data_IF_025275520105
#
_entry.id   IF_025275520105
#
_cell.length_a   1.000
_cell.length_b   1.000
_cell.length_c   1.000
_cell.angle_alpha   90.00
_cell.angle_beta   90.00
_cell.angle_gamma   90.00
#
_symmetry.space_group_name_H-M   'P 1'
#
loop_
_entity.id
_entity.type
_entity.pdbx_description
1 polymer ?
#
# COMPACT_ATOMS: atom_id res chain seq x y z
N UNK A 1 10.07 4.48 -14.21
CA UNK A 1 10.55 3.87 -12.77
C UNK A 1 12.03 4.02 -12.59
N UNK A 2 13.29 3.37 -13.45
CA UNK A 2 14.32 3.84 -13.15
C UNK A 2 14.96 4.79 -13.03
N UNK A 3 14.44 5.47 -14.07
CA UNK A 3 15.14 7.15 -14.17
C UNK A 3 14.99 7.88 -12.18
N UNK A 4 13.48 7.97 -12.36
CA UNK A 4 13.17 8.48 -11.34
C UNK A 4 13.73 8.37 -10.38
N UNK A 5 13.93 6.73 -10.29
CA UNK A 5 14.88 6.45 -8.84
C UNK A 5 16.28 7.03 -8.46
N UNK A 6 16.81 7.04 -10.01
CA UNK A 6 18.15 7.53 -10.09
C UNK A 6 17.83 9.20 -9.86
N UNK A 7 16.97 9.77 -10.43
CA UNK A 7 16.61 11.11 -9.91
C UNK A 7 16.18 11.43 -8.22
N UNK A 8 15.57 11.05 -8.08
CA UNK A 8 15.58 11.17 -6.46
C UNK A 8 17.01 10.65 -5.35
N UNK A 9 17.54 9.83 -5.77
CA UNK A 9 19.35 9.34 -5.37
C UNK A 9 20.13 10.50 -5.24
N UNK A 10 19.70 10.98 -6.55
CA UNK A 10 21.45 12.30 -7.18
C UNK A 10 20.89 13.47 -6.60
N UNK A 11 19.32 13.70 -6.47
CA UNK A 11 18.81 14.97 -5.66
C UNK A 11 19.15 14.90 -3.98
N UNK A 12 18.93 14.00 -3.58
CA UNK A 12 19.10 13.40 -2.05
C UNK A 12 21.03 13.82 -1.94
N UNK A 13 21.87 13.30 -2.97
CA UNK A 13 23.03 13.04 -2.93
C UNK A 13 23.68 14.86 -2.76
N UNK A 14 23.66 15.20 -4.11
CA UNK A 14 23.48 17.04 -4.23
C UNK A 14 22.74 17.84 -3.32
N UNK A 15 22.05 17.44 -2.62
CA UNK A 15 21.09 18.38 -1.61
C UNK A 15 22.42 18.06 -0.21
N UNK A 16 23.07 16.23 -0.15
CA UNK A 16 23.24 16.44 1.22
C UNK A 16 24.95 17.15 0.74
N UNK A 17 25.69 16.43 -0.15
CA UNK A 17 26.90 17.10 -1.03
C UNK A 17 27.69 18.55 -0.71
N UNK A 18 26.25 19.55 -1.20
CA UNK A 18 26.43 20.43 -1.12
C UNK A 18 26.82 21.39 0.03
N UNK A 19 26.65 20.32 1.20
CA UNK A 19 26.69 20.90 2.77
C UNK A 19 27.99 20.72 3.09
N UNK A 20 28.38 19.14 2.19
CA UNK A 20 29.73 18.39 2.88
C UNK A 20 31.03 19.55 3.25
N UNK A 21 31.06 20.67 2.31
CA UNK A 21 32.46 21.40 2.76
C UNK A 21 31.77 22.71 3.55
N UNK A 22 31.27 22.77 4.41
CA UNK A 22 30.86 23.26 5.57
C UNK A 22 31.62 23.31 6.74
N UNK A 23 32.15 24.43 7.07
CA UNK A 23 33.27 23.77 8.54
C UNK A 23 32.70 22.97 9.52
N UNK A 24 31.02 23.16 9.90
CA UNK A 24 30.60 22.99 10.75
C UNK A 24 30.01 21.31 10.38
N UNK A 25 30.78 20.46 11.00
CA UNK A 25 30.91 18.85 10.89
C UNK A 25 29.57 18.32 12.01
N UNK A 26 29.23 19.30 12.64
CA UNK A 26 28.15 18.68 13.89
C UNK A 26 26.73 18.75 13.50
N UNK A 27 26.27 19.33 12.46
CA UNK A 27 25.51 19.69 11.88
C UNK A 27 24.05 18.53 11.59
N UNK A 28 22.75 17.99 11.97
CA UNK A 28 21.84 17.62 11.63
C UNK A 28 21.27 18.06 10.33
N UNK A 29 20.65 16.90 9.74
CA UNK A 29 19.92 16.56 7.72
C UNK A 29 18.41 16.69 8.51
N UNK A 30 17.80 17.31 7.74
CA UNK A 30 16.43 16.82 7.42
C UNK A 30 16.55 16.56 5.83
N UNK A 31 15.72 15.63 5.80
CA UNK A 31 15.14 15.15 4.08
C UNK A 31 14.05 14.58 4.08
N UNK A 32 13.00 15.76 3.45
CA UNK A 32 12.03 15.73 3.05
C UNK A 32 11.54 15.24 1.72
N UNK A 33 10.94 14.17 1.51
CA UNK A 33 10.65 13.35 0.17
C UNK A 33 9.23 13.10 0.19
N UNK A 34 8.66 13.93 -0.67
CA UNK A 34 6.89 14.14 -1.47
C UNK A 34 6.99 12.83 -1.73
N UNK A 35 5.70 11.71 -1.88
CA UNK A 35 5.49 10.85 -2.90
C UNK A 35 6.99 10.32 -3.40
N UNK A 36 7.78 10.01 -3.05
CA UNK A 36 9.20 9.84 -3.38
C UNK A 36 9.07 8.40 -4.46
N UNK A 37 7.86 7.59 -4.24
CA UNK A 37 7.51 6.02 -4.65
C UNK A 37 6.30 6.22 -6.20
N UNK A 38 5.90 7.36 -6.33
CA UNK A 38 5.10 7.62 -7.16
C UNK A 38 5.34 6.83 -8.01
N UNK A 39 6.47 6.75 -8.89
CA UNK A 39 6.78 5.88 -10.42
C UNK A 39 7.88 5.11 -10.23
N UNK A 40 7.69 4.11 -8.66
CA UNK A 40 8.15 3.26 -9.30
C UNK A 40 7.77 1.81 -9.00
N UNK A 41 8.49 0.92 -9.59
CA UNK A 41 8.14 -0.73 -9.93
C UNK A 41 7.87 -1.50 -8.45
N UNK A 42 6.93 -1.60 -8.29
CA UNK A 42 6.87 -2.58 -6.71
C UNK A 42 8.13 -3.26 -6.18
N UNK A 43 8.63 -4.49 -7.01
CA UNK A 43 9.88 -4.16 -6.70
C UNK A 43 11.00 -3.64 -6.19
N UNK A 44 11.27 -2.23 -6.88
CA UNK A 44 11.73 -1.56 -6.32
C UNK A 44 11.78 -0.22 -4.99
N UNK A 45 10.29 -0.46 -4.69
CA UNK A 45 9.93 -0.10 -3.80
C UNK A 45 9.91 -0.94 -2.30
N UNK A 46 9.65 -1.91 -2.61
CA UNK A 46 10.54 -3.08 -1.57
C UNK A 46 11.69 -2.82 -1.19
N UNK A 47 13.02 -2.82 -2.03
CA UNK A 47 14.01 -2.16 -1.50
C UNK A 47 14.09 -0.38 -1.14
N UNK A 48 13.09 0.13 -1.13
CA UNK A 48 13.79 1.56 -0.98
C UNK A 48 13.82 2.18 0.37
N UNK A 49 13.42 1.46 0.90
CA UNK A 49 13.99 2.13 2.19
C UNK A 49 15.13 1.47 3.12
N UNK A 50 15.36 -0.02 2.60
CA UNK A 50 16.50 -0.49 2.60
C UNK A 50 17.77 0.34 2.47
N UNK A 51 17.88 0.63 0.55
CA UNK A 51 18.68 1.35 0.29
C UNK A 51 18.70 2.67 0.36
N UNK A 52 17.50 3.27 1.19
CA UNK A 52 18.35 4.94 2.16
C UNK A 52 18.68 4.52 3.04
N UNK A 53 18.28 3.61 3.94
CA UNK A 53 19.27 3.39 5.33
C UNK A 53 20.98 3.21 4.94
N UNK A 54 20.95 2.19 3.82
CA UNK A 54 22.19 2.21 3.90
C UNK A 54 23.03 3.38 2.88
N UNK A 55 22.53 3.90 2.53
CA UNK A 55 22.84 4.91 1.50
C UNK A 55 23.25 6.23 2.69
N UNK A 56 22.73 6.24 3.64
CA UNK A 56 22.84 7.85 4.54
C UNK A 56 24.06 8.04 4.94
N UNK A 57 24.09 6.75 5.74
CA UNK A 57 25.48 6.84 6.60
C UNK A 57 26.86 7.57 5.21
N UNK A 58 26.93 7.10 4.30
CA UNK A 58 28.04 7.51 3.42
C UNK A 58 27.87 8.99 2.87
N UNK A 59 26.48 9.64 3.10
CA UNK A 59 25.85 11.02 2.59
C UNK A 59 26.36 11.30 3.91
N UNK A 60 26.05 11.59 4.70
CA UNK A 60 26.08 12.51 5.79
C UNK A 60 27.07 11.90 7.05
N UNK A 61 28.13 12.59 7.61
CA UNK A 61 28.48 12.34 8.84
C UNK A 61 27.75 13.01 9.86
N UNK A 62 26.73 13.57 9.69
CA UNK A 62 25.85 13.67 10.99
C UNK A 62 24.71 13.29 11.28
N UNK A 63 23.75 13.40 12.15
CA UNK A 63 22.62 12.99 12.24
C UNK A 63 21.24 12.84 10.84
N UNK A 64 20.92 12.24 10.69
CA UNK A 64 19.64 12.73 9.43
C UNK A 64 18.74 12.22 9.87
N UNK A 65 17.85 12.54 9.80
CA UNK A 65 16.09 12.16 9.87
C UNK A 65 15.96 12.61 8.34
N UNK A 66 14.59 11.45 7.96
CA UNK A 66 13.84 11.67 6.87
C UNK A 66 12.62 11.20 7.46
N UNK A 67 11.91 12.31 6.42
CA UNK A 67 10.30 12.36 6.46
C UNK A 67 9.95 12.19 5.18
N UNK A 68 9.18 11.44 4.64
CA UNK A 68 8.94 11.16 3.58
C UNK A 68 7.08 10.81 3.20
N UNK A 69 6.43 11.17 2.46
CA UNK A 69 4.75 10.93 2.04
C UNK A 69 4.47 10.05 1.38
N UNK A 70 3.87 8.69 1.50
CA UNK A 70 3.44 7.19 0.44
C UNK A 70 2.15 7.11 0.49
N UNK A 71 1.92 6.67 -0.54
CA UNK A 71 0.80 5.69 -0.67
C UNK A 71 0.65 4.48 -0.71
N UNK A 72 2.01 3.78 -0.52
CA UNK A 72 2.72 2.77 -0.91
C UNK A 72 2.12 2.08 0.44
N UNK A 73 1.49 0.92 0.57
CA UNK A 73 1.63 -0.08 1.18
C UNK A 73 3.09 -0.67 1.57
N UNK A 74 3.57 -1.00 0.42
CA UNK A 74 4.28 -1.68 0.51
C UNK A 74 5.78 -0.80 1.55
N UNK A 75 5.77 -0.10 0.80
CA UNK A 75 6.80 1.42 1.87
C UNK A 75 6.66 1.05 3.54
N UNK A 76 5.47 1.05 4.06
CA UNK A 76 4.65 1.22 4.94
C UNK A 76 5.44 -0.44 5.47
N UNK A 77 5.16 -1.43 5.15
CA UNK A 77 5.47 -2.57 5.61
C UNK A 77 6.85 -2.64 6.00
N UNK A 78 7.67 -1.78 5.54
CA UNK A 78 9.47 -1.42 6.21
C UNK A 78 9.65 -0.64 7.38
N UNK A 79 8.53 0.13 8.00
CA UNK A 79 8.59 0.86 8.88
C UNK A 79 7.70 0.36 10.18
N UNK A 80 8.04 0.62 11.64
CA UNK A 80 7.87 1.10 12.38
C UNK A 80 6.97 1.51 12.38
N UNK A 81 5.50 0.78 13.67
CA UNK A 81 4.12 1.83 13.62
C UNK A 81 4.54 3.35 14.53
N UNK A 82 5.44 3.18 15.47
CA UNK A 82 6.20 4.62 15.92
C UNK A 82 6.41 5.90 14.75
N UNK A 83 7.40 4.98 13.94
CA UNK A 83 7.41 6.22 12.52
C UNK A 83 6.27 6.39 11.75
N UNK A 84 5.75 5.95 11.34
CA UNK A 84 4.51 6.30 10.71
C UNK A 84 3.42 6.89 11.46
N UNK A 85 2.89 8.36 10.34
CA UNK A 85 1.84 8.76 11.07
C UNK A 85 0.50 9.36 9.41
N UNK A 86 -0.56 8.60 10.05
CA UNK A 86 -1.72 8.39 9.12
C UNK A 86 -2.05 9.85 9.57
N UNK A 87 -2.56 10.19 7.85
CA UNK A 87 -3.33 11.65 7.77
C UNK A 87 -4.53 11.03 7.40
N UNK A 88 -5.99 11.27 8.47
CA UNK A 88 -6.92 10.64 8.25
C UNK A 88 -7.76 12.63 7.89
N UNK A 89 -9.06 12.16 6.83
CA UNK A 89 -9.71 13.55 6.50
C UNK A 89 -10.56 13.84 7.35
N UNK A 90 -11.12 12.92 8.35
CA UNK A 90 -12.17 13.46 9.74
C UNK A 90 -11.57 14.32 10.63
N UNK A 91 -12.54 15.51 10.61
CA UNK A 91 -12.24 16.93 10.77
C UNK A 91 -12.60 16.71 12.61
N UNK A 92 -13.08 15.13 13.20
CA UNK A 92 -13.56 16.04 14.77
C UNK A 92 -13.12 14.76 15.43
N UNK A 93 -11.59 14.08 14.74
CA UNK A 93 -10.62 13.21 15.90
C UNK A 93 -9.42 13.72 15.83
N UNK A 94 -8.81 14.90 15.89
CA UNK A 94 -7.50 15.09 15.46
C UNK A 94 -6.55 15.36 17.19
N UNK A 95 -7.30 15.17 18.22
CA UNK A 95 -6.73 15.73 19.41
C UNK A 95 -6.35 14.71 20.55
N UNK A 96 -7.65 13.67 20.35
CA UNK A 96 -8.12 12.56 21.62
C UNK A 96 -8.26 11.30 21.84
N UNK A 97 -8.16 11.42 19.71
CA UNK A 97 -8.17 9.42 19.83
C UNK A 97 -6.62 8.95 18.78
N UNK A 98 -5.47 9.61 19.07
CA UNK A 98 -4.57 9.27 18.46
C UNK A 98 -3.93 7.92 18.78
N UNK A 99 -4.01 7.33 20.40
CA UNK A 99 -3.53 6.29 20.91
C UNK A 99 -4.36 5.12 20.90
N UNK A 100 -5.85 4.95 20.54
CA UNK A 100 -7.10 4.06 20.15
C UNK A 100 -6.55 3.55 18.58
N UNK A 101 -6.37 4.64 17.94
CA UNK A 101 -5.93 4.92 16.36
C UNK A 101 -3.97 3.83 16.29
N UNK A 102 -3.53 4.70 16.93
CA UNK A 102 -1.88 3.74 16.88
C UNK A 102 -2.24 1.82 17.35
N UNK A 103 -2.85 2.06 18.07
CA UNK A 103 -3.16 0.58 18.84
C UNK A 103 -3.16 -0.73 17.73
N UNK A 104 -4.27 0.44 16.49
CA UNK A 104 -4.87 -0.92 15.24
C UNK A 104 -4.09 -0.75 14.71
N UNK A 105 -2.84 0.33 14.38
CA UNK A 105 -2.50 0.58 12.89
C UNK A 105 -1.16 -0.94 12.77
N UNK A 106 -1.34 -1.59 11.77
CA UNK A 106 -0.70 -2.40 10.75
C UNK A 106 0.36 -1.80 10.33
N UNK A 107 1.65 -2.16 10.71
CA UNK A 107 2.81 -1.22 9.76
C UNK A 107 4.07 -2.62 9.31
N UNK A 108 4.74 -2.91 9.97
CA UNK A 108 6.25 -3.42 9.84
C UNK A 108 6.12 -4.77 10.44
N UNK A 109 6.36 -5.43 8.62
CA UNK A 109 5.99 -6.97 8.64
C UNK A 109 4.57 -7.68 8.71
N UNK A 110 4.00 -6.81 8.26
CA UNK A 110 2.64 -7.23 8.00
C UNK A 110 1.90 -7.25 6.99
N UNK A 111 1.13 -7.95 6.59
CA UNK A 111 0.62 -8.58 5.44
C UNK A 111 -0.59 -6.79 4.41
N UNK A 112 0.38 -6.62 3.62
CA UNK A 112 -0.39 -5.79 2.68
C UNK A 112 -1.63 -5.13 3.08
N UNK A 113 -2.64 -6.64 2.66
CA UNK A 113 -3.97 -6.45 2.97
C UNK A 113 -4.03 -5.40 4.40
N UNK A 114 -3.43 -6.25 4.95
CA UNK A 114 -4.00 -5.97 6.88
C UNK A 114 -3.42 -4.07 6.73
N UNK A 115 -2.20 -3.78 6.24
CA UNK A 115 -1.95 -2.30 6.04
C UNK A 115 -2.95 -1.63 5.33
N UNK A 116 -3.36 -2.10 4.01
CA UNK A 116 -4.75 -1.36 3.61
C UNK A 116 -5.70 -1.44 4.37
N UNK A 117 -6.42 -2.77 4.88
CA UNK A 117 -7.40 -2.23 6.03
C UNK A 117 -7.21 -1.19 7.05
N UNK A 118 -5.70 -1.75 7.59
CA UNK A 118 -6.04 -0.68 9.04
C UNK A 118 -5.05 -0.03 8.93
N UNK A 119 -4.32 0.40 7.96
CA UNK A 119 -3.75 2.12 8.15
C UNK A 119 -4.13 3.12 6.99
N UNK A 120 -4.84 2.23 5.69
CA UNK A 120 -5.29 3.01 4.79
C UNK A 120 -6.93 2.98 4.74
N UNK A 121 -7.33 2.37 5.94
CA UNK A 121 -8.96 2.38 6.17
C UNK A 121 -10.21 2.07 5.17
N UNK A 122 -9.50 1.09 4.06
CA UNK A 122 -10.12 0.03 3.05
C UNK A 122 -11.69 -0.45 3.49
N UNK A 123 -12.01 -0.53 5.16
CA UNK A 123 -12.51 -0.66 5.57
C UNK A 123 -13.15 -2.24 4.90
N UNK A 124 -12.03 -3.58 4.65
CA UNK A 124 -12.78 -4.91 4.35
C UNK A 124 -13.31 -4.82 2.80
N UNK A 125 -13.01 -3.81 1.89
CA UNK A 125 -13.17 -3.75 0.58
C UNK A 125 -11.36 -4.21 -0.07
N UNK A 126 -11.86 -6.00 -0.43
CA UNK A 126 -10.67 -6.54 -1.47
C UNK A 126 -10.67 -6.41 -2.57
N UNK A 127 -11.33 -5.61 -3.26
CA UNK A 127 -11.45 -5.57 -4.76
C UNK A 127 -11.91 -3.81 -5.72
N UNK A 128 -12.16 -3.53 -6.81
CA UNK A 128 -12.47 -2.48 -7.05
C UNK A 128 -13.89 -2.34 -6.94
N UNK A 129 -14.45 -1.20 -7.27
CA UNK A 129 -16.04 -1.04 -7.22
C UNK A 129 -16.80 -2.13 -8.32
N UNK A 130 -16.04 -2.02 -9.26
CA UNK A 130 -16.65 -2.91 -10.56
C UNK A 130 -16.68 -4.18 -10.48
N UNK A 131 -15.60 -4.60 -9.84
CA UNK A 131 -15.70 -5.95 -9.84
C UNK A 131 -16.49 -6.52 -8.22
N UNK A 132 -15.88 -5.62 -7.15
CA UNK A 132 -17.55 -6.27 -6.66
C UNK A 132 -18.64 -5.97 -6.66
N UNK A 133 -19.27 -5.13 -7.87
CA UNK A 133 -20.34 -5.14 -7.95
C UNK A 133 -20.86 -6.25 -8.88
N UNK A 134 -19.71 -6.40 -9.94
CA UNK A 134 -20.10 -7.88 -10.67
C UNK A 134 -20.28 -9.39 -9.80
N UNK A 135 -19.64 -9.16 -8.55
CA UNK A 135 -19.55 -10.52 -7.54
C UNK A 135 -20.77 -10.54 -7.17
N UNK A 136 -21.47 -9.16 -6.79
CA UNK A 136 -22.74 -9.28 -5.91
C UNK A 136 -23.76 -9.85 -6.64
N UNK A 137 -23.98 -9.58 -7.90
CA UNK A 137 -24.83 -10.62 -8.69
C UNK A 137 -24.86 -12.10 -8.84
N UNK A 138 -23.39 -12.07 -9.24
CA UNK A 138 -23.03 -13.64 -8.97
C UNK A 138 -23.08 -14.54 -7.73
N UNK A 139 -23.23 -13.48 -6.58
CA UNK A 139 -23.06 -14.06 -5.60
C UNK A 139 -24.91 -14.71 -5.06
N UNK A 140 -25.77 -13.38 -6.01
CA UNK A 140 -27.87 -13.42 -6.18
C UNK A 140 -28.03 -14.18 -6.60
N UNK A 141 -27.00 -14.50 -8.27
CA UNK A 141 -27.35 -16.09 -8.95
C UNK A 141 -27.18 -17.17 -8.29
N UNK A 142 -25.77 -17.41 -7.56
CA UNK A 142 -25.74 -18.54 -6.46
C UNK A 142 -26.75 -18.67 -5.59
N UNK A 143 -27.37 -17.65 -4.98
CA UNK A 143 -28.29 -18.13 -3.68
C UNK A 143 -29.81 -18.44 -4.20
N UNK A 144 -29.98 -18.33 -5.74
CA UNK A 144 -31.49 -18.64 -6.47
C UNK A 144 -31.80 -20.11 -5.73
N UNK A 145 -32.86 -20.27 -5.61
CA UNK A 145 -33.27 -21.95 -5.07
C UNK A 145 -33.10 -22.47 -6.89
N UNK A 146 -33.03 -22.23 -7.73
CA UNK A 146 -33.52 -22.60 -9.48
C UNK A 146 -32.39 -21.63 -10.10
N UNK A 147 -32.20 -22.09 -11.30
CA UNK A 147 -31.62 -21.10 -11.98
C UNK A 147 -32.11 -21.14 -13.35
N UNK A 148 -32.42 -20.14 -13.87
CA UNK A 148 -32.96 -20.08 -15.35
C UNK A 148 -31.52 -20.79 -16.48
N UNK A 149 -31.97 -21.05 -17.68
CA UNK A 149 -30.93 -21.19 -18.64
C UNK A 149 -29.73 -19.72 -19.05
N UNK A 150 -30.91 -18.87 -18.67
CA UNK A 150 -29.75 -17.00 -18.48
C UNK A 150 -29.08 -17.38 -17.59
N UNK A 151 -29.47 -17.54 -16.31
CA UNK A 151 -28.62 -17.63 -15.11
C UNK A 151 -27.47 -18.91 -15.42
N UNK A 152 -27.77 -19.56 -15.80
CA UNK A 152 -26.40 -20.67 -15.93
C UNK A 152 -25.43 -20.48 -16.92
N UNK A 153 -26.01 -19.50 -18.20
CA UNK A 153 -25.03 -18.93 -19.39
C UNK A 153 -24.06 -18.14 -18.48
N UNK A 154 -24.96 -17.00 -17.69
CA UNK A 154 -24.23 -16.10 -17.02
C UNK A 154 -23.12 -16.36 -15.68
N UNK A 155 -23.16 -17.85 -15.35
CA UNK A 155 -22.34 -17.98 -14.48
C UNK A 155 -21.12 -18.97 -15.04
N UNK A 156 -21.67 -19.66 -16.19
CA UNK A 156 -20.39 -20.20 -17.16
C UNK A 156 -19.29 -18.67 -17.72
N UNK A 157 -20.41 -17.51 -18.07
CA UNK A 157 -19.17 -16.46 -18.05
C UNK A 157 -18.80 -15.88 -17.49
N UNK A 158 -19.02 -15.92 -15.74
CA UNK A 158 -18.59 -15.91 -14.63
C UNK A 158 -16.50 -16.71 -14.56
N UNK A 159 -16.96 -17.51 -15.29
CA UNK A 159 -16.04 -18.19 -15.21
C UNK A 159 -14.69 -18.25 -15.65
N UNK A 160 -15.49 -17.52 -16.80
CA UNK A 160 -14.39 -17.04 -17.67
C UNK A 160 -13.42 -15.66 -17.08
N UNK A 161 -14.12 -15.08 -16.08
CA UNK A 161 -13.64 -13.41 -15.36
C UNK A 161 -13.43 -13.42 -14.46
N UNK A 162 -13.53 -14.12 -13.47
CA UNK A 162 -13.32 -14.06 -12.04
C UNK A 162 -12.39 -15.37 -12.28
N UNK A 163 -10.87 -14.60 -11.38
CA UNK A 163 -9.67 -15.12 -11.07
C UNK A 163 -9.68 -15.79 -9.50
N UNK A 164 -10.78 -15.60 -8.86
CA UNK A 164 -10.70 -16.28 -7.50
C UNK A 164 -11.19 -17.90 -7.61
N UNK A 165 -10.10 -18.72 -7.08
CA UNK A 165 -9.95 -20.02 -7.35
C UNK A 165 -11.36 -20.26 -6.29
N UNK A 166 -11.92 -19.55 -5.17
CA UNK A 166 -13.11 -20.13 -4.24
C UNK A 166 -14.05 -19.90 -5.07
N UNK A 167 -14.57 -18.52 -5.41
CA UNK A 167 -15.48 -18.38 -5.90
C UNK A 167 -16.09 -18.85 -6.61
N UNK A 168 -14.91 -19.17 -7.95
CA UNK A 168 -15.03 -20.65 -9.03
C UNK A 168 -15.47 -21.79 -8.61
N UNK A 169 -14.99 -22.58 -7.76
CA UNK A 169 -15.46 -23.34 -7.00
C UNK A 169 -16.64 -23.69 -6.54
N UNK A 170 -17.30 -22.74 -6.10
CA UNK A 170 -18.40 -22.61 -5.81
C UNK A 170 -19.69 -22.29 -7.10
N UNK A 171 -19.35 -21.65 -8.24
CA UNK A 171 -19.79 -21.40 -9.49
C UNK A 171 -19.59 -22.59 -10.64
N UNK A 172 -18.82 -23.46 -10.40
CA UNK A 172 -18.82 -24.71 -10.56
C UNK A 172 -19.80 -25.48 -10.19
N UNK A 173 -19.52 -25.94 -8.64
CA UNK A 173 -20.33 -26.82 -8.25
C UNK A 173 -22.05 -26.62 -8.64
N UNK A 174 -22.11 -24.86 -8.65
CA UNK A 174 -23.73 -24.89 -8.78
C UNK A 174 -24.01 -24.84 -10.02
N UNK A 175 -23.26 -24.89 -10.87
CA UNK A 175 -23.37 -25.34 -12.64
C UNK A 175 -23.49 -26.60 -12.99
N UNK A 176 -22.73 -27.65 -12.15
CA UNK A 176 -22.89 -28.73 -12.53
C UNK A 176 -23.93 -29.87 -11.38
N UNK A 177 -24.45 -29.14 -10.41
CA UNK A 177 -25.95 -29.36 -9.97
C UNK A 177 -27.45 -29.55 -10.42
N UNK A 178 -27.33 -29.28 -11.79
CA UNK A 178 -28.28 -28.59 -12.51
C UNK A 178 -28.82 -30.01 -13.42
#
# INVERSE_FOLDING_TARGET
GQKAYLNLFSSIWNGVDSYRYSTDRKRSTLICIDEGDLYLHPEWQLEFVERLIKCLPELSEGKVQIVFTTHSPILISDLPHQCVVILNHDKESSIGRSNQIAERQKTFAANIYDIYQYSFGLNQKRSGNLSSGYLREIFKLLDKASLSQQDTENLRLALSVVDDDVINFHIRKRVEAQ
#
